data_IF_830888905939
#
_entry.id   IF_830888905939
#
_cell.length_a   1.000
_cell.length_b   1.000
_cell.length_c   1.000
_cell.angle_alpha   90.00
_cell.angle_beta   90.00
_cell.angle_gamma   90.00
#
_symmetry.space_group_name_H-M   'P 1'
#
loop_
_entity.id
_entity.type
_entity.pdbx_description
1 polymer ?
#
# COMPACT_ATOMS: atom_id res chain seq x y z
N UNK A 1 -33.04 8.23 -5.30
CA UNK A 1 -31.86 9.05 -4.40
C UNK A 1 -31.24 10.22 -4.44
N UNK A 2 -30.88 10.26 -6.05
CA UNK A 2 -30.54 11.64 -5.72
C UNK A 2 -28.60 11.91 -5.80
N UNK A 3 -28.19 10.46 -5.60
CA UNK A 3 -26.60 10.18 -5.14
C UNK A 3 -25.77 10.28 -6.83
N UNK A 4 -24.96 11.06 -7.36
CA UNK A 4 -24.09 11.53 -8.14
C UNK A 4 -22.93 10.72 -8.29
N UNK A 5 -22.28 10.10 -7.56
CA UNK A 5 -21.10 9.43 -7.08
C UNK A 5 -21.23 8.57 -6.50
N UNK A 6 -20.10 7.57 -6.53
CA UNK A 6 -20.29 6.52 -5.71
C UNK A 6 -18.58 6.33 -6.11
N UNK A 7 -18.00 5.78 -4.76
CA UNK A 7 -16.33 5.88 -4.61
C UNK A 7 -16.03 4.46 -3.92
N UNK A 8 -15.31 3.39 -4.89
CA UNK A 8 -15.13 2.00 -4.28
C UNK A 8 -13.72 1.86 -3.90
N UNK A 9 -13.51 1.42 -2.54
CA UNK A 9 -12.22 1.24 -2.40
C UNK A 9 -11.90 -0.41 -2.62
N UNK A 10 -11.19 -0.55 -3.83
CA UNK A 10 -10.62 -1.80 -3.90
C UNK A 10 -9.34 -2.20 -3.75
N UNK A 11 -8.30 -2.71 -4.05
CA UNK A 11 -7.19 -3.14 -3.57
C UNK A 11 -6.35 -3.48 -4.63
N UNK A 12 -4.98 -3.11 -4.72
CA UNK A 12 -4.24 -3.78 -5.71
C UNK A 12 -3.89 -5.61 -5.71
N UNK A 13 -4.52 -6.15 -5.04
CA UNK A 13 -4.49 -7.31 -5.00
C UNK A 13 -5.49 -8.15 -6.13
N UNK A 14 -6.07 -7.32 -7.01
CA UNK A 14 -7.10 -8.01 -8.36
C UNK A 14 -5.69 -7.91 -8.99
N UNK A 15 -4.89 -7.30 -9.08
CA UNK A 15 -4.04 -7.87 -10.26
C UNK A 15 -2.81 -9.15 -10.24
N UNK A 16 -2.87 -9.30 -9.06
CA UNK A 16 -2.39 -10.43 -8.85
C UNK A 16 -0.95 -10.75 -7.89
N UNK A 17 -0.40 -11.62 -7.26
CA UNK A 17 0.77 -11.63 -7.04
C UNK A 17 2.02 -11.89 -7.75
N UNK A 18 2.17 -11.63 -9.26
CA UNK A 18 3.02 -12.24 -9.77
C UNK A 18 3.97 -11.16 -9.97
N UNK A 19 3.25 -9.94 -10.57
CA UNK A 19 4.02 -8.93 -10.81
C UNK A 19 4.98 -8.00 -9.71
N UNK A 20 6.18 -7.28 -10.01
CA UNK A 20 6.28 -6.26 -9.61
C UNK A 20 6.80 -4.91 -9.60
N UNK A 21 5.97 -4.70 -10.63
CA UNK A 21 5.59 -3.36 -11.05
C UNK A 21 4.07 -3.52 -11.38
N UNK A 22 2.69 -2.29 -10.69
CA UNK A 22 1.73 -2.25 -11.37
C UNK A 22 1.28 -0.92 -11.57
N UNK A 23 0.55 -0.52 -12.90
CA UNK A 23 0.01 0.87 -13.09
C UNK A 23 -1.30 0.36 -13.65
N UNK A 24 -2.10 1.48 -13.99
CA UNK A 24 -3.44 1.14 -14.30
C UNK A 24 -3.60 0.60 -15.92
N UNK A 25 -2.99 0.17 -16.44
CA UNK A 25 -3.18 -0.56 -17.69
C UNK A 25 -2.43 -2.39 -17.06
N UNK A 26 -2.28 -2.55 -16.16
CA UNK A 26 -1.90 -3.87 -15.75
C UNK A 26 -2.74 -4.65 -15.99
N UNK A 27 -2.75 -5.55 -16.57
CA UNK A 27 -4.32 -6.58 -16.41
C UNK A 27 -4.38 -7.14 -15.60
N UNK A 28 -5.54 -7.37 -14.73
CA UNK A 28 -6.06 -7.87 -13.20
C UNK A 28 -6.25 -9.56 -13.73
N UNK A 29 -5.70 -10.17 -12.20
CA UNK A 29 -5.80 -11.87 -12.41
C UNK A 29 -5.82 -11.72 -10.98
N UNK A 30 -6.77 -11.45 -10.54
CA UNK A 30 -6.98 -11.90 -9.04
C UNK A 30 -7.10 -13.35 -8.84
N UNK A 31 -6.32 -13.68 -8.05
CA UNK A 31 -6.16 -15.36 -7.35
C UNK A 31 -6.05 -15.70 -6.04
N UNK A 32 -6.34 -14.59 -5.01
CA UNK A 32 -6.82 -14.68 -3.85
C UNK A 32 -8.37 -14.29 -3.56
N UNK A 33 -9.21 -15.27 -3.15
CA UNK A 33 -10.27 -14.78 -2.98
C UNK A 33 -11.19 -13.33 -2.60
N UNK A 34 -10.05 -12.56 -1.41
CA UNK A 34 -10.10 -11.36 -1.20
C UNK A 34 -10.06 -10.23 -2.74
N UNK A 35 -9.12 -10.77 -3.72
CA UNK A 35 -8.79 -9.91 -4.58
C UNK A 35 -9.99 -10.08 -5.73
N UNK A 36 -10.36 -11.45 -6.01
CA UNK A 36 -11.57 -11.83 -6.80
C UNK A 36 -12.59 -11.19 -6.48
N UNK A 37 -13.09 -10.86 -5.27
CA UNK A 37 -14.59 -10.81 -4.73
C UNK A 37 -14.49 -8.77 -5.11
N UNK A 38 -13.54 -8.54 -4.85
CA UNK A 38 -12.66 -6.84 -4.82
C UNK A 38 -12.87 -6.73 -6.63
N UNK A 39 -12.56 -7.56 -7.88
CA UNK A 39 -12.60 -7.56 -8.75
C UNK A 39 -13.62 -7.43 -9.77
N UNK A 40 -14.63 -8.43 -9.16
CA UNK A 40 -16.31 -8.95 -9.17
C UNK A 40 -17.05 -7.63 -9.15
N UNK A 41 -16.35 -6.64 -8.10
CA UNK A 41 -17.45 -5.86 -7.96
C UNK A 41 -17.15 -4.42 -8.10
N UNK A 42 -15.70 -4.53 -8.94
CA UNK A 42 -15.39 -2.97 -9.60
C UNK A 42 -15.92 -3.59 -10.91
N UNK A 43 -15.98 -4.36 -11.62
CA UNK A 43 -16.54 -4.74 -12.96
C UNK A 43 -18.39 -4.40 -12.83
N UNK A 44 -18.87 -4.81 -11.59
CA UNK A 44 -20.54 -4.39 -12.07
C UNK A 44 -20.78 -3.13 -11.60
N UNK A 45 -19.75 -2.43 -10.81
CA UNK A 45 -19.79 -0.77 -10.35
C UNK A 45 -19.57 0.20 -11.61
N UNK A 46 -18.70 -0.59 -12.67
CA UNK A 46 -18.17 0.19 -13.67
C UNK A 46 -19.21 0.49 -14.71
N UNK A 47 -20.11 -0.92 -14.99
CA UNK A 47 -20.95 -1.44 -15.99
C UNK A 47 -22.56 0.05 -15.21
N UNK A 48 -22.36 0.53 -14.18
CA UNK A 48 -23.20 1.75 -13.94
C UNK A 48 -23.18 3.42 -13.90
N UNK A 49 -21.81 3.36 -14.46
CA UNK A 49 -21.28 4.43 -14.77
C UNK A 49 -21.29 5.52 -15.88
N UNK A 50 -22.18 5.95 -16.19
CA UNK A 50 -22.82 6.93 -16.78
C UNK A 50 -22.64 8.53 -16.61
N UNK A 51 -23.37 9.47 -17.22
CA UNK A 51 -23.02 11.22 -17.18
C UNK A 51 -24.23 11.35 -15.82
N UNK A 52 -25.08 10.06 -15.41
CA UNK A 52 -25.69 10.68 -14.35
C UNK A 52 -25.15 10.21 -12.70
N UNK A 53 -24.35 9.05 -13.21
CA UNK A 53 -23.19 8.22 -11.74
C UNK A 53 -22.38 8.32 -12.02
N UNK A 54 -21.86 9.10 -11.03
CA UNK A 54 -20.00 8.47 -11.73
C UNK A 54 -20.00 7.29 -10.71
N UNK A 55 -19.13 6.62 -11.11
CA UNK A 55 -17.98 5.76 -10.49
C UNK A 55 -16.69 5.53 -10.40
N UNK A 56 -16.00 5.88 -8.87
CA UNK A 56 -14.76 6.07 -9.14
C UNK A 56 -14.19 5.07 -8.39
N UNK A 57 -12.85 4.13 -8.19
CA UNK A 57 -12.55 2.98 -8.11
C UNK A 57 -10.61 3.48 -7.60
N UNK A 58 -10.78 2.94 -6.29
CA UNK A 58 -9.24 3.38 -5.96
C UNK A 58 -8.78 1.52 -5.88
N UNK A 59 -7.39 1.52 -5.82
CA UNK A 59 -7.00 0.47 -5.87
C UNK A 59 -5.63 0.83 -5.10
N UNK A 60 -5.54 0.81 -3.57
CA UNK A 60 -4.41 1.31 -2.93
C UNK A 60 -3.97 -0.03 -2.79
N UNK A 61 -2.11 0.26 -2.20
CA UNK A 61 -1.38 -0.84 -1.93
C UNK A 61 -1.61 -0.82 -0.34
N UNK A 62 -0.72 -1.53 0.58
CA UNK A 62 -0.64 -1.70 1.84
C UNK A 62 -1.11 -0.52 2.44
N UNK A 63 -2.21 -0.04 3.00
CA UNK A 63 -2.38 0.87 3.97
C UNK A 63 -1.99 1.01 5.27
N UNK A 64 -1.70 1.94 5.77
CA UNK A 64 -0.73 1.94 6.59
C UNK A 64 -1.10 3.64 7.75
N UNK A 65 -1.33 3.17 9.20
CA UNK A 65 -1.95 4.75 9.85
C UNK A 65 -1.74 4.15 11.23
N UNK A 66 -2.09 5.01 12.20
CA UNK A 66 -2.16 4.79 13.72
C UNK A 66 -3.45 3.40 13.58
N UNK A 67 -3.40 2.55 14.82
CA UNK A 67 -3.88 1.30 14.94
C UNK A 67 -4.61 0.75 13.76
N UNK A 68 -4.38 1.00 12.29
CA UNK A 68 -4.59 -0.06 11.62
C UNK A 68 -4.05 -1.26 11.25
N UNK A 69 -4.96 -1.79 11.40
CA UNK A 69 -4.26 -3.56 11.52
C UNK A 69 -3.70 -3.84 9.84
N UNK A 70 -2.52 -5.02 10.46
CA UNK A 70 -1.92 -5.49 9.43
C UNK A 70 -0.22 -5.67 9.44
N UNK A 71 0.59 -6.10 8.18
CA UNK A 71 1.74 -6.67 8.82
C UNK A 71 2.47 -5.21 9.17
N UNK A 72 2.09 -3.82 8.81
CA UNK A 72 3.06 -2.61 9.84
C UNK A 72 2.95 -2.61 10.81
N UNK A 73 1.44 -2.97 11.52
CA UNK A 73 1.47 -2.90 12.80
C UNK A 73 2.24 -4.22 13.32
N UNK A 74 2.35 -5.16 12.56
CA UNK A 74 2.79 -6.49 13.64
C UNK A 74 4.36 -6.17 13.20
N UNK A 75 5.08 -5.31 12.21
CA UNK A 75 6.24 -4.88 12.12
C UNK A 75 6.72 -4.01 13.12
N UNK A 76 5.84 -3.27 13.55
CA UNK A 76 6.07 -2.24 14.66
C UNK A 76 5.92 -2.96 16.16
N UNK A 77 5.35 -3.91 16.05
CA UNK A 77 4.62 -4.79 17.47
C UNK A 77 6.77 -5.42 17.46
N UNK A 78 7.41 -5.67 16.79
CA UNK A 78 7.87 -6.74 16.34
C UNK A 78 9.33 -5.81 16.80
N UNK A 79 9.71 -4.90 16.56
CA UNK A 79 10.75 -3.78 16.43
C UNK A 79 10.19 -3.80 17.96
N UNK A 80 9.53 -3.25 18.30
CA UNK A 80 9.21 -3.00 20.03
C UNK A 80 9.56 -4.11 20.86
N UNK A 81 9.92 -5.50 20.10
CA UNK A 81 10.00 -6.40 21.40
C UNK A 81 11.58 -6.89 21.39
N UNK A 82 11.70 -6.92 20.37
CA UNK A 82 13.34 -7.64 19.72
C UNK A 82 13.83 -6.23 19.36
N UNK A 83 15.46 -6.32 20.00
CA UNK A 83 16.74 -5.32 20.17
C UNK A 83 17.28 -5.30 18.43
N UNK A 84 17.01 -6.88 18.15
CA UNK A 84 18.43 -7.03 17.14
C UNK A 84 17.23 -7.82 16.15
N UNK A 85 17.47 -7.55 15.26
CA UNK A 85 16.29 -7.66 13.73
C UNK A 85 16.98 -7.78 12.73
N UNK A 86 17.05 -8.90 11.74
CA UNK A 86 18.00 -9.90 11.16
C UNK A 86 16.89 -9.78 9.45
N UNK A 87 16.75 -8.22 9.66
CA UNK A 87 16.68 -7.33 8.31
C UNK A 87 17.21 -6.62 7.64
N UNK A 88 18.83 -6.85 7.99
CA UNK A 88 19.29 -5.30 7.06
C UNK A 88 19.65 -5.96 5.65
N UNK A 89 20.05 -4.69 5.10
CA UNK A 89 20.33 -4.85 3.45
C UNK A 89 19.10 -5.51 2.83
N UNK A 90 17.84 -5.46 2.54
CA UNK A 90 17.13 -5.31 2.08
C UNK A 90 16.89 -4.09 0.76
N UNK A 91 16.87 -4.53 -0.06
CA UNK A 91 16.82 -3.44 -1.31
C UNK A 91 15.49 -3.64 -2.11
N UNK A 92 14.71 -4.75 -1.51
CA UNK A 92 13.47 -4.55 -2.67
C UNK A 92 12.47 -3.10 -2.62
N UNK A 93 11.32 -2.92 -3.39
CA UNK A 93 10.33 -1.71 -3.39
C UNK A 93 9.42 -1.97 -2.92
N UNK A 94 8.53 -1.47 -2.31
CA UNK A 94 6.93 -2.03 -1.81
C UNK A 94 6.57 -0.12 -1.94
N UNK A 95 5.62 -0.10 -2.82
CA UNK A 95 4.82 1.11 -2.25
C UNK A 95 3.64 0.62 -0.78
N UNK A 96 3.08 1.79 -0.67
CA UNK A 96 2.47 1.71 0.76
C UNK A 96 1.40 3.27 0.47
N UNK A 97 0.82 3.33 1.23
CA UNK A 97 -0.08 4.58 1.21
C UNK A 97 -0.49 5.11 2.89
N UNK A 98 0.02 5.64 2.88
CA UNK A 98 -0.78 6.65 4.24
C UNK A 98 -2.02 6.60 4.44
N UNK A 99 -2.93 6.60 5.23
CA UNK A 99 -4.35 6.98 5.22
C UNK A 99 -4.51 8.44 5.31
N UNK A 100 -3.45 9.39 5.60
CA UNK A 100 -3.86 10.87 5.51
C UNK A 100 -3.99 11.22 3.81
N UNK A 101 -3.07 10.31 3.30
CA UNK A 101 -2.43 10.45 1.72
C UNK A 101 -3.56 9.70 0.90
N UNK A 102 -4.10 8.97 1.23
CA UNK A 102 -5.23 7.95 0.64
C UNK A 102 -6.70 9.10 1.43
N UNK A 103 -7.05 9.15 2.36
CA UNK A 103 -7.97 10.24 2.32
C UNK A 103 -7.61 11.50 1.82
N UNK A 104 -6.84 12.01 1.02
CA UNK A 104 -6.57 12.88 0.34
C UNK A 104 -7.14 13.00 -0.97
N UNK A 105 -6.29 11.68 -1.22
CA UNK A 105 -6.62 11.19 -2.58
C UNK A 105 -8.42 11.07 -2.86
N UNK A 106 -8.69 10.56 -2.05
CA UNK A 106 -10.44 10.49 -1.91
C UNK A 106 -11.04 11.55 -2.16
N UNK A 107 -10.79 12.79 -1.25
CA UNK A 107 -10.82 14.00 -1.22
C UNK A 107 -11.09 14.49 -2.81
N UNK A 108 -10.05 14.70 -3.68
CA UNK A 108 -9.14 14.95 -4.59
C UNK A 108 -10.63 14.40 -5.87
N UNK A 109 -10.82 13.01 -5.79
CA UNK A 109 -11.60 11.99 -6.48
C UNK A 109 -13.01 12.88 -6.55
N UNK A 110 -13.44 13.02 -5.04
CA UNK A 110 -14.82 13.48 -4.96
C UNK A 110 -15.27 14.88 -5.67
N UNK A 111 -14.35 15.76 -4.94
CA UNK A 111 -13.98 17.47 -5.43
C UNK A 111 -14.22 17.61 -6.85
N UNK A 112 -12.80 16.41 -7.59
CA UNK A 112 -13.22 16.83 -9.09
C UNK A 112 -14.35 16.14 -9.93
N UNK A 113 -15.20 15.41 -9.02
CA UNK A 113 -16.48 14.65 -9.95
C UNK A 113 -15.71 13.60 -10.91
N UNK A 114 -14.31 12.89 -10.23
CA UNK A 114 -13.42 12.02 -11.63
C UNK A 114 -13.99 10.56 -11.45
N UNK A 115 -14.73 10.07 -12.37
CA UNK A 115 -14.26 8.77 -12.84
C UNK A 115 -13.63 7.89 -13.00
N UNK A 116 -13.83 6.53 -12.91
CA UNK A 116 -12.44 5.41 -13.15
C UNK A 116 -12.05 4.72 -12.53
N UNK A 117 -10.68 4.17 -12.67
CA UNK A 117 -9.51 3.77 -11.86
C UNK A 117 -8.65 4.42 -10.86
N UNK A 118 -8.71 4.73 -10.58
CA UNK A 118 -7.58 5.67 -9.18
C UNK A 118 -5.95 4.37 -8.48
N UNK A 119 -5.19 4.22 -9.05
CA UNK A 119 -3.87 4.04 -7.91
C UNK A 119 -3.49 5.25 -6.89
N UNK A 120 -3.51 4.38 -5.52
CA UNK A 120 -3.35 5.27 -4.63
C UNK A 120 -1.73 4.76 -3.93
N UNK A 121 -0.91 5.77 -3.64
CA UNK A 121 0.12 5.28 -3.46
C UNK A 121 0.61 6.63 -2.74
N UNK A 122 1.67 6.47 -1.53
CA UNK A 122 2.74 7.77 -1.43
C UNK A 122 4.35 7.50 -2.45
N UNK A 123 4.75 8.36 -2.58
CA UNK A 123 5.69 9.29 -3.68
C UNK A 123 6.57 8.13 -3.69
N UNK A 124 7.17 7.09 -2.82
CA UNK A 124 8.21 6.68 -2.78
C UNK A 124 8.35 5.29 -1.56
N UNK A 125 8.66 4.27 -3.03
CA UNK A 125 8.82 2.92 -2.20
C UNK A 125 9.85 2.42 -1.60
N UNK A 126 9.49 1.73 -0.03
CA UNK A 126 10.00 1.30 0.78
C UNK A 126 11.19 -0.09 0.82
N UNK A 127 12.03 0.22 0.93
CA UNK A 127 12.51 -0.90 1.02
C UNK A 127 12.04 -1.66 2.78
N UNK A 128 12.55 -3.09 3.34
CA UNK A 128 11.61 -3.61 4.21
C UNK A 128 12.46 -2.92 5.21
N UNK A 129 14.05 -2.78 5.01
CA UNK A 129 15.22 -2.16 5.96
C UNK A 129 14.96 -0.75 6.18
N UNK A 130 14.44 -0.01 5.24
CA UNK A 130 14.32 1.39 4.96
C UNK A 130 13.25 1.89 5.78
N UNK A 131 11.82 0.52 6.19
CA UNK A 131 10.76 1.02 6.97
C UNK A 131 10.52 0.53 8.20
N UNK A 132 11.72 -0.62 8.41
CA UNK A 132 12.49 -0.70 10.06
C UNK A 132 12.95 0.47 10.46
N UNK A 133 13.90 0.98 9.97
CA UNK A 133 14.63 2.31 10.15
C UNK A 133 13.84 3.34 10.71
N UNK A 134 12.81 3.47 9.65
CA UNK A 134 12.17 4.87 10.15
C UNK A 134 11.17 4.67 11.30
N UNK A 135 10.88 3.28 11.04
CA UNK A 135 9.76 2.90 12.85
C UNK A 135 10.37 2.97 13.28
N UNK A 136 12.05 2.56 13.72
CA UNK A 136 13.26 2.32 14.73
C UNK A 136 12.67 4.06 15.45
N UNK A 137 13.33 5.03 14.24
CA UNK A 137 13.58 6.47 14.43
C UNK A 137 12.76 6.97 15.01
N UNK A 138 11.46 6.20 15.17
CA UNK A 138 10.24 7.51 15.66
C UNK A 138 9.79 6.25 16.77
N UNK A 139 10.25 5.57 17.29
CA UNK A 139 9.94 4.89 18.01
C UNK A 139 10.91 5.17 19.71
N UNK A 140 11.83 6.13 19.37
CA UNK A 140 13.14 6.14 20.55
C UNK A 140 13.85 4.82 20.55
N UNK A 141 13.91 3.81 19.95
CA UNK A 141 14.69 2.85 21.14
C UNK A 141 16.14 2.29 19.67
N UNK A 142 16.39 1.75 20.87
CA UNK A 142 17.98 1.19 19.92
C UNK A 142 17.83 -0.27 19.78
N UNK A 143 17.60 -0.26 17.80
CA UNK A 143 17.13 -1.38 17.35
C UNK A 143 18.46 -1.56 16.35
N UNK A 144 19.26 -2.59 16.39
CA UNK A 144 20.03 -3.21 15.45
C UNK A 144 19.95 -3.92 14.32
N UNK A 145 19.55 -3.60 13.05
CA UNK A 145 19.48 -4.35 11.86
C UNK A 145 20.83 -5.05 11.54
N UNK A 146 21.15 -6.71 11.33
CA UNK A 146 21.89 -7.00 11.04
C UNK A 146 21.65 -8.18 9.75
N UNK A 147 22.92 -8.80 9.29
CA UNK A 147 22.28 -9.37 8.08
C UNK A 147 22.97 -10.42 8.87
N UNK A 148 22.28 -12.08 8.87
CA UNK A 148 22.70 -12.95 8.81
C UNK A 148 22.81 -13.97 7.90
N UNK A 149 23.88 -14.67 7.72
CA UNK A 149 24.03 -15.80 6.33
C UNK A 149 23.04 -16.59 6.43
N UNK A 150 22.45 -17.00 4.97
CA UNK A 150 21.67 -18.46 4.85
C UNK A 150 20.16 -18.10 5.87
N UNK A 151 19.97 -16.95 6.32
CA UNK A 151 18.18 -16.52 7.07
C UNK A 151 17.41 -16.30 5.84
N UNK A 152 18.00 -15.60 5.00
CA UNK A 152 16.67 -15.30 3.67
C UNK A 152 16.06 -16.70 3.06
N UNK A 153 17.77 -17.33 2.69
CA UNK A 153 17.55 -19.00 2.21
C UNK A 153 16.67 -19.57 3.37
N UNK A 154 16.84 -19.69 4.55
CA UNK A 154 15.88 -20.64 5.36
C UNK A 154 14.83 -19.87 5.19
N UNK A 155 14.67 -18.76 5.54
CA UNK A 155 12.97 -18.33 5.30
C UNK A 155 12.15 -18.44 4.67
N UNK A 156 13.03 -18.93 3.02
CA UNK A 156 12.22 -18.72 2.03
C UNK A 156 11.82 -20.46 1.91
N UNK A 157 12.30 -21.24 1.98
CA UNK A 157 12.11 -22.90 2.50
C UNK A 157 11.16 -22.59 3.63
N UNK A 158 11.29 -22.09 4.73
CA UNK A 158 10.48 -22.52 6.10
C UNK A 158 9.05 -21.70 5.80
N UNK A 159 9.28 -20.67 5.19
CA UNK A 159 7.69 -19.61 5.66
C UNK A 159 8.01 -18.64 4.00
N UNK A 160 7.56 -19.59 2.62
CA UNK A 160 7.86 -18.75 1.54
C UNK A 160 7.24 -17.80 1.21
N UNK A 161 5.78 -17.63 1.89
CA UNK A 161 4.60 -16.59 1.91
C UNK A 161 5.08 -15.44 2.31
N UNK A 162 5.71 -15.42 3.77
CA UNK A 162 6.78 -14.48 4.60
C UNK A 162 7.79 -14.55 4.03
N UNK A 163 8.46 -14.98 3.74
CA UNK A 163 9.87 -14.11 2.75
C UNK A 163 9.17 -13.45 1.53
N UNK A 164 8.00 -13.88 1.06
CA UNK A 164 7.98 -12.69 0.11
C UNK A 164 7.05 -11.85 0.38
N UNK A 165 6.98 -11.57 1.44
CA UNK A 165 6.78 -10.14 2.01
C UNK A 165 7.60 -9.14 2.39
N UNK A 166 8.70 -9.94 2.77
CA UNK A 166 9.92 -9.22 3.51
C UNK A 166 10.48 -8.59 2.35
N UNK A 167 10.90 -9.73 1.19
CA UNK A 167 12.28 -9.55 0.24
C UNK A 167 11.66 -9.35 -1.42
N UNK A 168 10.32 -9.65 -1.00
CA UNK A 168 9.95 -9.21 -2.64
C UNK A 168 9.73 -7.84 -2.86
N UNK A 169 9.30 -7.58 -4.18
CA UNK A 169 9.29 -6.10 -5.10
C UNK A 169 7.30 -5.96 -5.24
N UNK A 170 7.15 -4.74 -4.72
CA UNK A 170 5.68 -4.62 -5.28
C UNK A 170 5.74 -2.90 -5.56
N UNK A 171 5.91 -2.80 -6.82
CA UNK A 171 6.02 -1.03 -7.04
C UNK A 171 4.42 -0.97 -7.48
N UNK A 172 3.80 0.26 -6.99
CA UNK A 172 2.52 0.98 -7.67
C UNK A 172 3.34 2.51 -8.53
N UNK A 173 3.16 2.61 -9.41
CA UNK A 173 3.19 3.56 -10.24
C UNK A 173 2.04 3.97 -10.70
N UNK A 174 1.45 5.25 -10.02
CA UNK A 174 0.46 6.54 -9.82
C UNK A 174 0.33 7.13 -10.64
N UNK A 175 0.90 7.56 -11.88
CA UNK A 175 1.21 8.57 -12.34
C UNK A 175 0.26 9.09 -13.06
N UNK A 176 -0.50 7.99 -13.97
CA UNK A 176 -1.61 8.57 -14.03
C UNK A 176 -2.92 9.25 -13.57
N UNK A 177 -3.02 8.31 -11.71
CA UNK A 177 -3.43 8.92 -11.43
C UNK A 177 -3.17 10.54 -10.90
N UNK A 178 -2.09 10.84 -10.58
CA UNK A 178 -1.39 12.15 -10.10
C UNK A 178 -1.83 13.10 -11.02
N UNK A 179 -1.82 12.52 -12.65
CA UNK A 179 -2.10 13.33 -13.31
C UNK A 179 -3.54 14.37 -13.56
N UNK A 180 -4.10 13.04 -13.82
CA UNK A 180 -5.76 13.49 -13.94
C UNK A 180 -6.58 14.27 -12.51
N UNK A 181 -5.79 14.27 -11.25
CA UNK A 181 -6.42 14.40 -10.49
C UNK A 181 -5.38 15.86 -10.01
N UNK A 182 -4.42 15.96 -10.70
CA UNK A 182 -3.25 17.57 -10.07
C UNK A 182 -2.67 16.94 -9.06
N UNK A 183 -2.88 15.60 -8.53
CA UNK A 183 -2.27 15.19 -7.28
C UNK A 183 -1.04 15.56 -6.70
N UNK A 184 -1.20 16.11 -5.69
CA UNK A 184 0.16 16.18 -4.90
C UNK A 184 0.13 15.72 -3.37
N UNK A 185 0.80 14.56 -3.11
CA UNK A 185 0.56 14.01 -1.78
C UNK A 185 1.12 15.09 -0.41
N UNK A 186 0.37 14.95 0.65
CA UNK A 186 0.43 15.96 1.02
C UNK A 186 1.52 16.04 3.04
N UNK A 187 1.68 14.75 2.73
CA UNK A 187 2.90 13.83 3.69
C UNK A 187 4.26 12.69 2.83
N UNK A 188 4.96 13.29 3.22
CA UNK A 188 6.21 12.07 2.37
C UNK A 188 5.74 11.06 3.74
N UNK A 189 6.42 9.78 3.18
CA UNK A 189 6.49 8.39 3.43
C UNK A 189 7.10 8.59 4.95
N UNK A 190 8.17 9.47 4.97
CA UNK A 190 8.40 9.73 7.06
C UNK A 190 7.34 10.31 7.67
N UNK A 191 6.99 11.33 7.09
CA UNK A 191 5.57 11.85 8.02
C UNK A 191 4.82 10.88 8.56
N UNK A 192 4.62 10.37 7.34
CA UNK A 192 3.18 9.17 7.48
C UNK A 192 3.42 8.05 8.78
N UNK A 193 4.61 8.05 8.76
CA UNK A 193 5.41 6.96 9.33
C UNK A 193 5.49 7.17 11.01
N UNK A 194 5.53 8.74 11.18
CA UNK A 194 5.99 9.70 12.28
C UNK A 194 4.59 9.56 13.28
N UNK A 195 3.56 9.75 11.98
CA UNK A 195 2.15 9.85 12.75
C UNK A 195 1.13 8.98 12.74
N UNK A 196 1.85 7.63 12.10
CA UNK A 196 1.41 6.54 12.56
C UNK A 196 2.08 5.99 13.92
N UNK A 197 3.04 6.13 14.16
CA UNK A 197 3.95 5.61 15.64
C UNK A 197 3.25 7.10 16.59
N UNK A 198 3.26 8.09 16.37
CA UNK A 198 3.23 9.54 17.33
C UNK A 198 1.91 9.74 17.43
N UNK A 199 1.08 9.54 16.17
CA UNK A 199 -0.68 9.64 16.59
C UNK A 199 -1.23 10.88 16.54
N UNK A 200 -0.28 11.91 16.03
CA UNK A 200 -0.62 13.24 15.98
C UNK A 200 -0.66 13.53 14.12
#
# INVERSE_FOLDING_TARGET
NGVKQFVFISTIAVYGEDKEKLDENTSCNAIIPYGKSKFEAEKQLLELNDDNFIVSIIRPPMIYGKNAPGNIDSLVKLVKKIPIIPLANIENKRSFISIQNLLHTIHEIITQEKSGIFLASDDEPLSTSKLIKLIVKNLDKKVYLVKIPFFESLLKLVKPSFHKRLYGSLEVDNSITKEKLNLKNPYSVEDGIKLMINGE
#
